data_IF_079703490399
#
_entry.id   IF_079703490399
#
_cell.length_a   1.000
_cell.length_b   1.000
_cell.length_c   1.000
_cell.angle_alpha   90.00
_cell.angle_beta   90.00
_cell.angle_gamma   90.00
#
_symmetry.space_group_name_H-M   'P 1'
#
loop_
_entity.id
_entity.type
_entity.pdbx_description
1 polymer ?
#
# COMPACT_ATOMS: atom_id res chain seq x y z
N UNK A 1 -4.52 16.83 25.79
CA UNK A 1 -3.31 17.36 25.10
C UNK A 1 -3.89 18.08 23.91
N UNK A 2 -2.81 18.17 23.22
CA UNK A 2 -3.56 19.17 21.43
C UNK A 2 -4.64 18.37 20.88
N UNK A 3 -4.83 16.94 20.77
CA UNK A 3 -5.25 16.54 19.95
C UNK A 3 -6.80 16.39 20.90
N UNK A 4 -6.44 16.07 21.84
CA UNK A 4 -7.81 16.29 22.64
C UNK A 4 -8.43 17.52 22.61
N UNK A 5 -8.11 18.83 22.87
CA UNK A 5 -8.32 20.28 22.39
C UNK A 5 -8.99 20.32 20.74
N UNK A 6 -8.27 20.03 20.24
CA UNK A 6 -8.71 19.94 18.55
C UNK A 6 -10.27 19.17 18.84
N UNK A 7 -10.46 17.83 19.01
CA UNK A 7 -11.49 17.13 19.21
C UNK A 7 -12.77 17.59 19.82
N UNK A 8 -12.42 18.51 21.06
CA UNK A 8 -13.52 19.31 21.82
C UNK A 8 -14.11 20.57 20.86
N UNK A 9 -13.27 21.01 19.90
CA UNK A 9 -13.51 22.26 19.09
C UNK A 9 -13.69 21.86 17.51
N UNK A 10 -14.08 20.99 17.79
CA UNK A 10 -14.84 19.89 16.34
C UNK A 10 -15.77 21.04 15.54
N UNK A 11 -16.42 21.66 15.69
CA UNK A 11 -17.18 22.25 14.86
C UNK A 11 -16.79 24.02 14.45
N UNK A 12 -15.65 24.13 15.17
CA UNK A 12 -14.93 25.67 15.05
C UNK A 12 -13.80 25.61 13.95
N UNK A 13 -14.52 26.16 12.43
CA UNK A 13 -13.71 26.30 11.40
C UNK A 13 -12.13 26.95 11.56
N UNK A 14 -11.80 27.99 12.52
CA UNK A 14 -9.99 28.15 12.70
C UNK A 14 -9.77 26.82 13.62
N UNK A 15 -10.34 26.11 14.74
CA UNK A 15 -9.73 24.60 15.34
C UNK A 15 -9.68 23.71 13.86
N UNK A 16 -10.37 23.64 12.94
CA UNK A 16 -10.63 22.46 11.96
C UNK A 16 -9.20 22.80 11.14
N UNK A 17 -9.38 24.30 10.50
CA UNK A 17 -8.10 24.58 9.80
C UNK A 17 -6.49 24.18 10.62
N UNK A 18 -6.67 24.69 11.65
CA UNK A 18 -5.51 24.35 12.57
C UNK A 18 -4.77 23.15 12.68
N UNK A 19 -6.28 22.20 12.64
CA UNK A 19 -5.91 20.44 12.68
C UNK A 19 -5.45 20.29 11.35
N UNK A 20 -6.37 20.41 10.40
CA UNK A 20 -5.29 20.46 8.98
C UNK A 20 -4.07 20.50 8.89
N UNK A 21 -3.78 21.86 9.08
CA UNK A 21 -1.82 22.62 8.84
C UNK A 21 -1.47 21.42 9.64
N UNK A 22 -1.38 21.22 10.75
CA UNK A 22 -0.96 20.35 11.66
C UNK A 22 -0.98 19.05 11.22
N UNK A 23 -1.95 18.29 10.33
CA UNK A 23 -1.84 17.06 9.68
C UNK A 23 -0.63 17.43 8.29
N UNK A 24 -1.39 18.35 7.65
CA UNK A 24 -0.02 18.11 6.42
C UNK A 24 1.08 17.97 7.05
N UNK A 25 1.17 19.01 8.01
CA UNK A 25 2.84 19.17 8.12
C UNK A 25 3.63 17.76 9.09
N UNK A 26 2.83 17.05 9.74
CA UNK A 26 3.54 15.60 9.83
C UNK A 26 3.97 15.24 8.65
N UNK A 27 2.77 14.77 7.96
CA UNK A 27 3.03 14.27 6.27
C UNK A 27 4.01 14.58 5.63
N UNK A 28 4.15 16.02 5.54
CA UNK A 28 5.61 16.37 4.90
C UNK A 28 6.61 16.20 5.86
N UNK A 29 6.61 15.92 7.14
CA UNK A 29 7.90 15.79 7.75
C UNK A 29 8.42 14.24 7.86
N UNK A 30 7.17 13.11 7.87
CA UNK A 30 7.62 11.79 7.16
C UNK A 30 7.60 11.67 5.92
N UNK A 31 7.10 12.42 5.18
CA UNK A 31 7.94 12.04 3.42
C UNK A 31 9.38 12.61 3.63
N UNK A 32 9.72 13.71 4.40
CA UNK A 32 11.05 14.31 4.36
C UNK A 32 11.70 13.51 4.73
N UNK A 33 11.46 12.50 6.39
CA UNK A 33 12.45 11.08 6.29
C UNK A 33 12.65 10.28 5.85
N UNK A 34 11.51 9.49 5.02
CA UNK A 34 11.50 8.75 4.26
C UNK A 34 11.92 8.49 2.86
N UNK A 35 12.04 10.43 2.43
CA UNK A 35 13.19 10.69 1.39
C UNK A 35 14.41 10.15 1.63
N UNK A 36 15.08 10.27 3.07
CA UNK A 36 16.52 10.20 3.12
C UNK A 36 16.69 8.38 2.86
N UNK A 37 15.70 7.75 2.84
CA UNK A 37 15.88 6.34 2.37
C UNK A 37 15.86 5.92 1.31
N UNK A 38 16.23 4.85 0.72
CA UNK A 38 16.66 4.42 -0.87
C UNK A 38 14.90 3.94 -1.06
N UNK A 39 14.43 4.86 -2.01
CA UNK A 39 13.08 4.24 -2.96
C UNK A 39 13.28 2.80 -2.75
N UNK A 40 12.08 2.23 -2.60
CA UNK A 40 11.49 1.11 -3.33
C UNK A 40 11.21 0.55 -4.66
N UNK A 41 11.71 -0.25 -4.79
CA UNK A 41 11.63 -1.02 -6.03
C UNK A 41 9.93 -1.23 -6.22
N UNK A 42 10.18 -2.52 -5.55
CA UNK A 42 8.73 -2.89 -5.69
C UNK A 42 7.45 -2.92 -4.54
N UNK A 43 6.22 -2.39 -4.71
CA UNK A 43 5.63 -2.88 -3.40
C UNK A 43 4.44 -3.51 -3.66
N UNK A 44 4.29 -5.06 -2.87
CA UNK A 44 3.65 -5.76 -3.06
C UNK A 44 2.07 -5.51 -2.20
N UNK A 45 0.96 -5.72 -2.87
CA UNK A 45 -0.10 -5.22 -2.51
C UNK A 45 -0.94 -6.57 -2.45
N UNK A 46 -1.41 -6.60 -1.31
CA UNK A 46 -2.45 -8.26 -1.18
C UNK A 46 -2.83 -8.16 0.43
N UNK A 47 -4.01 -9.15 0.54
CA UNK A 47 -4.70 -9.56 1.91
C UNK A 47 -4.40 -10.33 2.52
N UNK A 48 -3.80 -9.57 3.90
CA UNK A 48 -2.97 -10.25 4.66
C UNK A 48 -3.62 -11.52 5.78
N UNK A 49 -4.70 -10.67 5.67
CA UNK A 49 -5.84 -11.97 6.62
C UNK A 49 -7.04 -12.15 6.62
N UNK A 50 -7.79 -12.77 6.73
CA UNK A 50 -9.25 -13.59 6.16
C UNK A 50 -10.09 -13.06 7.21
N UNK A 51 -11.59 -13.26 7.13
CA UNK A 51 -12.56 -12.75 8.50
C UNK A 51 -12.19 -13.53 9.50
N UNK A 52 -11.60 -14.56 9.52
CA UNK A 52 -11.48 -15.36 10.75
C UNK A 52 -9.99 -14.90 11.32
N UNK A 53 -9.18 -13.85 11.02
CA UNK A 53 -7.81 -13.41 11.31
C UNK A 53 -6.74 -14.49 11.28
N UNK A 54 -7.32 -15.20 10.17
CA UNK A 54 -6.14 -15.99 9.74
C UNK A 54 -5.21 -15.39 8.54
N UNK A 55 -3.94 -15.65 8.54
CA UNK A 55 -3.53 -15.76 7.25
C UNK A 55 -3.74 -16.07 6.09
N UNK A 56 -4.13 -15.69 4.94
CA UNK A 56 -4.83 -16.04 3.59
C UNK A 56 -3.35 -16.77 2.81
N UNK A 57 -3.73 -17.01 1.76
CA UNK A 57 -3.26 -17.77 0.78
C UNK A 57 -1.91 -16.78 0.23
N UNK A 58 -2.98 -15.34 0.00
CA UNK A 58 -2.28 -14.07 -1.26
C UNK A 58 -0.93 -14.27 -0.14
N UNK A 59 -1.04 -14.22 1.31
CA UNK A 59 -0.03 -13.31 2.61
C UNK A 59 1.05 -14.52 1.79
N UNK A 60 0.78 -15.76 1.96
CA UNK A 60 1.83 -16.95 1.44
C UNK A 60 2.81 -16.48 0.35
N UNK A 61 1.77 -16.53 -0.83
CA UNK A 61 2.21 -15.64 -1.85
C UNK A 61 3.22 -14.80 -2.19
N UNK A 62 2.79 -13.94 -1.43
CA UNK A 62 3.76 -12.27 -1.48
C UNK A 62 5.09 -12.79 -0.82
N UNK A 63 4.93 -13.70 0.58
CA UNK A 63 6.60 -13.66 1.19
C UNK A 63 6.79 -14.64 0.34
N UNK A 64 7.08 -15.90 -0.41
CA UNK A 64 7.56 -15.84 -1.30
C UNK A 64 8.04 -15.17 -2.84
N UNK A 65 6.90 -14.48 -3.58
CA UNK A 65 7.50 -13.40 -4.31
C UNK A 65 8.95 -12.04 -3.46
N UNK A 66 8.43 -11.83 -2.36
CA UNK A 66 9.11 -10.82 -1.10
C UNK A 66 10.48 -11.42 -1.70
N UNK A 67 10.70 -13.24 -0.88
CA UNK A 67 12.00 -14.07 -0.82
C UNK A 67 12.46 -13.34 -2.14
N UNK A 68 11.60 -14.12 -3.37
CA UNK A 68 12.59 -14.11 -4.62
C UNK A 68 13.01 -12.93 -5.45
N UNK A 69 12.00 -11.78 -5.24
CA UNK A 69 12.63 -10.42 -5.43
C UNK A 69 13.43 -10.09 -4.63
N UNK A 70 13.43 -10.15 -3.51
CA UNK A 70 14.93 -9.63 -2.25
C UNK A 70 16.59 -10.56 -3.19
N UNK A 71 16.14 -11.40 -3.23
CA UNK A 71 17.40 -12.47 -3.85
C UNK A 71 17.59 -12.07 -5.33
N UNK A 72 16.80 -11.09 -6.06
CA UNK A 72 17.44 -10.48 -7.07
C UNK A 72 17.86 -9.07 -6.95
N UNK A 73 18.22 -8.69 -5.46
CA UNK A 73 18.64 -7.42 -5.30
C UNK A 73 17.91 -6.20 -5.41
N UNK A 74 16.34 -6.33 -5.71
CA UNK A 74 15.50 -5.83 -5.73
C UNK A 74 15.10 -4.99 -4.24
N UNK A 75 14.60 -4.14 -3.62
CA UNK A 75 14.28 -3.34 -2.66
C UNK A 75 13.20 -3.18 -2.57
N UNK A 76 11.99 -4.26 -1.64
CA UNK A 76 10.85 -4.84 -1.78
C UNK A 76 10.01 -4.47 -0.51
N UNK A 77 8.45 -3.60 -0.76
CA UNK A 77 8.01 -3.59 0.54
C UNK A 77 6.82 -4.46 0.78
N UNK A 78 7.12 -5.48 1.60
CA UNK A 78 6.36 -6.44 1.76
C UNK A 78 5.55 -5.95 3.68
N UNK A 79 4.37 -5.46 3.59
CA UNK A 79 4.17 -5.03 4.84
C UNK A 79 4.48 -5.98 6.10
N UNK A 80 4.24 -7.07 6.12
CA UNK A 80 4.50 -8.51 7.05
C UNK A 80 6.18 -8.34 7.55
N UNK A 81 7.05 -8.41 7.00
CA UNK A 81 8.33 -8.06 7.06
C UNK A 81 8.76 -6.94 7.35
N UNK A 82 8.81 -6.27 6.36
CA UNK A 82 9.42 -4.68 6.18
C UNK A 82 8.83 -4.03 7.64
N UNK A 83 7.48 -4.14 8.12
CA UNK A 83 6.81 -3.41 8.92
C UNK A 83 7.52 -4.10 10.55
N UNK A 84 7.76 -5.17 10.62
CA UNK A 84 8.23 -5.84 11.70
C UNK A 84 9.27 -5.60 12.48
N UNK A 85 10.45 -4.59 11.47
CA UNK A 85 11.66 -4.00 11.81
C UNK A 85 10.90 -2.48 12.32
N UNK A 86 9.76 -1.87 12.17
CA UNK A 86 9.29 -0.83 12.42
C UNK A 86 8.24 -0.58 13.64
N UNK A 87 8.48 -1.72 14.73
CA UNK A 87 7.65 -1.40 16.01
C UNK A 87 7.87 0.19 16.67
N UNK A 88 7.24 0.50 17.00
CA UNK A 88 6.53 1.88 17.66
C UNK A 88 6.21 3.21 16.64
N UNK A 89 6.43 2.75 15.00
CA UNK A 89 6.22 3.64 14.27
C UNK A 89 4.79 3.14 13.98
N UNK A 90 3.65 4.58 13.25
CA UNK A 90 2.75 4.36 12.74
C UNK A 90 2.63 3.65 11.46
N UNK A 91 1.88 2.79 11.61
CA UNK A 91 2.43 1.91 9.59
C UNK A 91 1.42 2.78 8.88
N UNK A 92 0.86 3.05 8.81
CA UNK A 92 0.06 3.92 7.66
C UNK A 92 0.99 5.34 7.20
N UNK A 93 1.86 6.02 7.53
CA UNK A 93 2.11 7.16 6.95
C UNK A 93 3.30 5.85 6.45
N UNK A 94 4.03 5.71 7.01
CA UNK A 94 5.16 4.46 6.37
C UNK A 94 4.64 3.83 5.23
N UNK A 95 3.53 3.27 5.06
CA UNK A 95 3.15 2.50 4.19
C UNK A 95 2.93 3.40 2.67
N UNK A 96 2.63 4.78 3.28
CA UNK A 96 1.93 5.48 2.29
C UNK A 96 3.35 6.13 1.84
N UNK A 97 4.30 6.46 2.04
CA UNK A 97 5.45 6.48 1.75
C UNK A 97 6.16 5.45 0.82
N UNK A 98 6.52 4.77 1.38
CA UNK A 98 7.07 3.55 0.18
C UNK A 98 5.88 3.25 -0.59
N UNK A 99 4.65 3.31 -0.59
CA UNK A 99 3.70 3.39 -1.73
C UNK A 99 4.66 4.51 -3.11
N UNK A 100 4.63 5.79 -2.49
CA UNK A 100 4.94 6.80 -3.47
C UNK A 100 6.56 6.78 -3.76
N UNK A 101 6.70 5.83 -3.08
CA UNK A 101 8.70 5.65 -4.12
C UNK A 101 8.21 4.55 -4.50
N UNK A 102 7.68 3.26 -4.57
CA UNK A 102 7.94 2.00 -5.75
C UNK A 102 7.54 2.36 -6.60
N UNK A 103 8.50 1.77 -7.50
CA UNK A 103 8.24 2.08 -9.49
C UNK A 103 7.46 0.73 -9.28
N UNK A 104 7.33 -0.10 -9.28
CA UNK A 104 5.87 -1.03 -9.62
C UNK A 104 5.42 -1.54 -8.36
N UNK A 105 3.90 -1.47 -8.80
CA UNK A 105 3.18 -2.15 -7.56
C UNK A 105 2.92 -3.53 -8.38
N UNK A 106 3.31 -4.74 -7.10
CA UNK A 106 2.21 -5.60 -7.70
C UNK A 106 1.16 -6.25 -6.73
N UNK A 107 -0.12 -6.56 -7.50
CA UNK A 107 -0.73 -6.93 -6.27
C UNK A 107 -1.24 -8.26 -6.46
N UNK A 108 -1.87 -8.88 -5.73
CA UNK A 108 -2.06 -10.04 -5.87
C UNK A 108 -3.59 -10.63 -5.06
N UNK A 109 -3.85 -12.06 -5.93
CA UNK A 109 -5.13 -12.15 -5.51
C UNK A 109 -5.51 -13.21 -6.14
N UNK A 110 -5.96 -14.17 -4.97
CA UNK A 110 -6.48 -15.56 -5.16
C UNK A 110 -7.77 -15.40 -5.04
N UNK A 111 -8.52 -14.04 -4.59
CA UNK A 111 -10.10 -14.55 -4.76
C UNK A 111 -10.22 -12.88 -5.27
N UNK A 112 -11.69 -12.76 -6.14
CA UNK A 112 -12.09 -11.54 -6.84
C UNK A 112 -12.27 -10.73 -5.71
N UNK A 113 -12.79 -11.02 -4.17
CA UNK A 113 -13.07 -9.72 -3.23
C UNK A 113 -12.05 -9.54 -2.52
N UNK A 114 -10.61 -10.01 -2.86
CA UNK A 114 -9.46 -9.55 -2.20
C UNK A 114 -8.72 -8.40 -2.67
N UNK A 115 -8.99 -8.05 -4.04
CA UNK A 115 -8.84 -7.22 -5.02
C UNK A 115 -9.62 -5.99 -4.52
N UNK A 116 -10.74 -6.47 -4.15
CA UNK A 116 -11.73 -5.35 -3.43
C UNK A 116 -11.33 -5.17 -2.10
N UNK A 117 -10.96 -5.17 -1.10
CA UNK A 117 -11.16 -5.25 0.22
C UNK A 117 -10.44 -3.66 0.35
N UNK A 118 -11.20 -3.72 1.44
CA UNK A 118 -10.62 -1.84 1.81
C UNK A 118 -9.28 -1.42 1.54
N UNK A 119 -8.28 -1.87 2.10
CA UNK A 119 -7.16 -1.55 2.40
C UNK A 119 -6.05 -1.70 1.58
N UNK A 120 -6.84 -2.63 0.73
CA UNK A 120 -5.54 -3.15 -0.70
C UNK A 120 -6.57 -2.36 -1.41
N UNK A 121 -7.43 -2.18 -2.06
CA UNK A 121 -8.21 -1.47 -2.94
C UNK A 121 -7.99 0.07 -2.93
N UNK A 122 -7.41 0.39 -1.55
CA UNK A 122 -7.10 2.01 -1.19
C UNK A 122 -5.82 2.23 -1.82
N UNK A 123 -5.14 1.04 -1.38
CA UNK A 123 -3.28 1.23 -1.94
C UNK A 123 -2.97 0.90 -3.24
N UNK A 124 -4.26 -0.06 -4.25
CA UNK A 124 -3.77 0.26 -5.72
C UNK A 124 -4.62 1.20 -6.08
N UNK A 125 -5.81 1.63 -5.60
CA UNK A 125 -6.45 2.60 -5.80
C UNK A 125 -5.39 4.06 -6.12
N UNK A 126 -4.47 4.19 -5.31
CA UNK A 126 -3.55 5.60 -5.14
C UNK A 126 -2.34 5.61 -5.97
N UNK A 127 -1.92 3.99 -6.38
CA UNK A 127 -0.60 3.74 -7.17
C UNK A 127 -1.38 3.84 -8.72
N UNK A 128 -2.30 3.72 -9.25
CA UNK A 128 -3.09 4.16 -10.24
C UNK A 128 -3.37 5.32 -10.35
N UNK A 129 -3.35 6.41 -9.69
CA UNK A 129 -3.53 7.80 -9.62
C UNK A 129 -1.84 8.36 -9.84
N UNK A 130 -0.96 7.87 -9.10
CA UNK A 130 0.54 7.68 -9.30
C UNK A 130 1.25 7.90 -10.70
N UNK A 131 0.55 6.59 -11.46
CA UNK A 131 0.74 6.14 -12.76
C UNK A 131 0.21 7.68 -13.36
N UNK A 132 -0.76 7.92 -13.08
CA UNK A 132 -1.17 9.14 -14.18
C UNK A 132 0.31 10.12 -14.51
N UNK A 133 0.67 10.54 -13.47
CA UNK A 133 1.43 11.50 -13.36
C UNK A 133 2.79 11.13 -13.57
N UNK A 134 3.38 9.82 -13.29
CA UNK A 134 4.64 9.13 -13.54
C UNK A 134 4.29 8.01 -14.25
N UNK A 135 4.68 8.17 -15.86
CA UNK A 135 4.73 7.04 -16.53
C UNK A 135 5.58 6.05 -16.33
N UNK A 136 7.08 6.07 -15.36
CA UNK A 136 8.15 4.91 -14.78
C UNK A 136 7.04 4.30 -14.32
N UNK A 137 6.01 4.42 -13.68
CA UNK A 137 5.18 3.25 -12.96
C UNK A 137 4.39 2.57 -13.48
N UNK A 138 4.90 1.26 -12.89
CA UNK A 138 3.87 0.30 -13.31
C UNK A 138 2.92 -0.50 -12.07
N UNK A 139 1.90 -1.08 -12.42
CA UNK A 139 0.81 -1.97 -11.93
C UNK A 139 0.84 -3.00 -12.36
N UNK A 140 1.25 -4.11 -11.80
CA UNK A 140 1.25 -5.71 -12.79
C UNK A 140 0.41 -6.11 -11.34
N UNK A 141 -1.25 -6.46 -11.44
CA UNK A 141 -1.98 -7.25 -11.28
C UNK A 141 -1.68 -9.33 -11.59
N UNK A 142 -1.27 -9.85 -10.39
CA UNK A 142 -0.96 -11.02 -10.24
C UNK A 142 -2.39 -11.88 -9.46
N UNK A 143 -3.14 -13.13 -10.34
CA UNK A 143 -3.89 -13.62 -9.92
C UNK A 143 -3.57 -15.32 -10.00
N UNK A 144 -4.21 -16.17 -9.33
CA UNK A 144 -4.23 -17.14 -9.17
C UNK A 144 -5.77 -17.94 -8.91
N UNK A 145 -6.14 -19.06 -9.60
CA UNK A 145 -7.41 -19.65 -9.20
C UNK A 145 -8.54 -19.11 -9.52
N UNK A 146 -8.71 -17.89 -10.23
CA UNK A 146 -9.54 -17.27 -11.08
C UNK A 146 -9.49 -16.52 -12.14
N UNK A 147 -10.77 -16.26 -12.18
CA UNK A 147 -11.46 -16.35 -13.77
C UNK A 147 -10.51 -14.19 -13.92
N UNK A 148 -9.82 -14.07 -15.41
CA UNK A 148 -8.94 -12.63 -15.53
C UNK A 148 -10.20 -12.23 -15.77
N UNK A 149 -11.30 -11.92 -16.08
CA UNK A 149 -12.47 -11.19 -16.09
C UNK A 149 -13.40 -11.01 -14.29
N UNK A 150 -12.81 -11.41 -13.40
CA UNK A 150 -13.10 -11.47 -12.39
C UNK A 150 -12.54 -10.82 -11.06
N UNK A 151 -11.44 -9.85 -11.99
CA UNK A 151 -10.47 -9.09 -11.36
C UNK A 151 -11.21 -7.58 -11.23
N UNK A 152 -10.66 -6.63 -10.84
CA UNK A 152 -11.10 -5.34 -11.10
C UNK A 152 -11.19 -4.65 -12.39
N UNK A 153 -12.65 -4.03 -12.82
CA UNK A 153 -12.33 -3.43 -14.28
C UNK A 153 -10.75 -2.25 -14.50
N UNK A 154 -10.79 -1.49 -13.68
CA UNK A 154 -9.21 -0.51 -13.42
C UNK A 154 -8.35 -1.66 -14.20
N UNK A 155 -8.28 -3.10 -14.05
CA UNK A 155 -6.69 -3.72 -14.49
C UNK A 155 -7.05 -3.88 -15.90
N UNK A 156 -7.88 -3.75 -16.49
CA UNK A 156 -8.75 -4.10 -17.60
C UNK A 156 -7.60 -4.26 -18.72
N UNK A 157 -6.90 -3.05 -18.40
CA UNK A 157 -5.83 -2.13 -19.42
C UNK A 157 -4.82 -2.87 -18.93
N UNK A 158 -4.70 -3.44 -18.11
CA UNK A 158 -3.05 -4.00 -17.62
C UNK A 158 -2.77 -5.13 -17.95
N UNK A 159 -1.33 -5.48 -18.09
CA UNK A 159 -0.84 -6.58 -18.48
C UNK A 159 -0.76 -7.88 -16.87
N UNK A 160 -1.89 -8.30 -16.65
CA UNK A 160 -1.87 -9.22 -15.79
C UNK A 160 -1.16 -10.77 -15.58
N UNK A 161 -0.98 -11.46 -14.72
CA UNK A 161 0.00 -12.54 -14.57
C UNK A 161 -0.77 -13.33 -14.01
N UNK A 162 -0.80 -14.65 -14.64
CA UNK A 162 -1.42 -15.79 -14.10
C UNK A 162 -0.36 -16.11 -13.04
N UNK A 163 -0.44 -16.85 -12.11
CA UNK A 163 0.36 -17.36 -11.35
C UNK A 163 0.40 -18.78 -11.27
N UNK A 164 -0.98 -19.66 -11.86
CA UNK A 164 -1.20 -21.15 -12.03
C UNK A 164 -2.37 -20.92 -11.70
#
# INVERSE_FOLDING_TARGET
>A
EKLQELRKNRGNPAAQKNYQEMIDKIQKGILAISSQEEPFDVFICYKETDNNGRRTVDSVLAQDLYKELTDEGLKVFFSRVTLEDKLGVAYEPYIFAALNSAKVMVVLGTRAEYFNAVWVKNEWSRFLKLMVKDKSKHLIPCYKGIDAYDMPKEFAKLQAQDLG
#
